data_IF_570912781434
#
_entry.id   IF_570912781434
#
_cell.length_a   1.000
_cell.length_b   1.000
_cell.length_c   1.000
_cell.angle_alpha   90.00
_cell.angle_beta   90.00
_cell.angle_gamma   90.00
#
_symmetry.space_group_name_H-M   'P 1'
#
loop_
_entity.id
_entity.type
_entity.pdbx_description
1 polymer ?
#
# COMPACT_ATOMS: atom_id res chain seq x y z
N UNK A 1 -7.27 39.39 -36.06
CA UNK A 1 -7.02 39.81 -34.47
C UNK A 1 -7.52 38.48 -34.43
N UNK A 2 -5.57 37.68 -34.40
CA UNK A 2 -4.67 36.68 -34.24
C UNK A 2 -4.93 35.63 -32.86
N UNK A 3 -5.99 34.80 -32.10
CA UNK A 3 -6.39 34.20 -31.00
C UNK A 3 -4.99 33.71 -30.47
N UNK A 4 -4.21 33.71 -29.86
CA UNK A 4 -3.06 32.78 -28.89
C UNK A 4 -3.74 31.59 -28.25
N UNK A 5 -3.07 30.33 -28.93
CA UNK A 5 -2.52 29.32 -28.23
C UNK A 5 -1.99 29.09 -27.31
N UNK A 6 -2.47 28.84 -25.67
CA UNK A 6 -1.49 28.68 -25.07
C UNK A 6 -1.60 27.00 -25.09
N UNK A 7 0.37 26.81 -25.23
CA UNK A 7 0.58 25.35 -25.15
C UNK A 7 1.01 24.80 -23.97
N UNK A 8 0.25 24.18 -23.03
CA UNK A 8 0.54 23.33 -21.45
C UNK A 8 1.35 22.66 -22.16
N UNK A 9 2.92 22.72 -21.36
CA UNK A 9 3.82 21.64 -21.46
C UNK A 9 3.40 20.48 -19.98
N UNK A 10 3.17 19.37 -20.39
CA UNK A 10 2.76 18.87 -19.04
C UNK A 10 4.10 18.42 -18.91
N UNK A 11 4.65 18.86 -17.66
CA UNK A 11 6.09 17.80 -17.49
C UNK A 11 5.58 16.65 -16.49
N UNK A 12 6.38 15.25 -17.23
CA UNK A 12 6.75 14.14 -16.36
C UNK A 12 6.01 14.07 -14.84
N UNK A 13 4.69 13.61 -14.45
CA UNK A 13 4.32 13.45 -13.15
C UNK A 13 5.65 13.05 -12.48
N UNK A 14 5.96 13.55 -11.46
CA UNK A 14 7.11 12.55 -11.09
C UNK A 14 6.15 11.87 -9.78
N UNK A 15 6.31 9.53 -10.00
CA UNK A 15 5.30 9.39 -9.48
C UNK A 15 6.69 9.28 -8.20
N UNK A 16 5.69 9.67 -7.17
CA UNK A 16 6.21 9.71 -5.89
C UNK A 16 6.18 8.63 -5.38
N UNK A 17 7.40 8.00 -5.15
CA UNK A 17 7.57 6.63 -4.54
C UNK A 17 7.70 6.86 -3.36
N UNK A 18 6.18 5.54 -3.26
CA UNK A 18 5.88 5.12 -1.74
C UNK A 18 6.78 5.01 -1.22
N UNK A 19 7.34 5.36 0.19
CA UNK A 19 8.18 5.16 0.85
C UNK A 19 7.15 4.17 2.00
N UNK A 20 8.03 2.58 1.98
CA UNK A 20 7.63 1.82 2.84
C UNK A 20 7.69 2.34 4.31
N UNK A 21 7.04 2.08 5.07
CA UNK A 21 6.87 2.78 6.49
C UNK A 21 7.18 1.45 7.44
N UNK A 22 8.69 1.57 7.98
CA UNK A 22 9.02 -0.39 8.74
C UNK A 22 8.05 -0.28 10.26
N UNK A 23 7.54 0.86 10.49
CA UNK A 23 6.42 0.61 12.00
C UNK A 23 5.68 -0.34 11.39
N UNK A 24 5.07 -0.46 9.86
CA UNK A 24 4.18 -1.55 9.99
C UNK A 24 4.37 -3.32 10.13
N UNK A 25 5.75 -3.39 10.57
CA UNK A 25 6.39 -4.83 10.57
C UNK A 25 6.96 -5.04 12.25
N UNK A 26 6.60 -5.52 13.00
CA UNK A 26 7.35 -5.94 14.28
C UNK A 26 7.74 -7.83 13.81
N UNK A 27 8.95 -7.85 14.17
CA UNK A 27 8.75 -9.56 14.29
C UNK A 27 10.10 -9.96 15.69
N UNK A 28 10.22 -11.55 15.98
CA UNK A 28 10.53 -12.43 17.13
C UNK A 28 11.35 -13.12 16.44
N UNK A 29 12.32 -13.32 16.13
CA UNK A 29 13.52 -14.57 15.82
C UNK A 29 13.58 -15.70 16.43
N UNK A 30 13.36 -15.29 17.72
CA UNK A 30 13.78 -16.61 18.41
C UNK A 30 11.72 -17.41 18.85
N UNK A 31 11.14 -16.67 18.85
CA UNK A 31 9.97 -17.17 18.64
C UNK A 31 9.12 -17.36 17.41
N UNK A 32 9.98 -17.12 16.58
CA UNK A 32 9.22 -16.89 14.69
C UNK A 32 8.24 -16.40 14.20
N UNK A 33 7.91 -15.27 14.57
CA UNK A 33 6.78 -14.93 14.37
C UNK A 33 6.99 -13.39 13.87
N UNK A 34 5.83 -13.15 12.88
CA UNK A 34 6.03 -11.34 12.47
C UNK A 34 4.35 -11.18 12.70
N UNK A 35 4.53 -9.46 12.76
CA UNK A 35 3.05 -9.03 12.93
C UNK A 35 3.04 -8.33 12.07
N UNK A 36 2.59 -7.88 11.12
CA UNK A 36 2.25 -7.20 10.26
C UNK A 36 1.18 -6.40 10.00
N UNK A 37 0.90 -4.98 10.00
CA UNK A 37 0.02 -3.83 10.13
C UNK A 37 -0.35 -4.12 8.39
N UNK A 38 -1.94 -4.24 7.45
CA UNK A 38 -2.52 -4.40 6.65
C UNK A 38 -3.28 -3.16 6.83
N UNK A 39 -3.17 -2.05 6.29
CA UNK A 39 -4.04 -1.29 6.11
C UNK A 39 -4.67 -0.99 4.81
N UNK A 40 -5.85 -0.42 4.99
CA UNK A 40 -6.81 -0.27 3.70
C UNK A 40 -7.05 0.88 3.35
N UNK A 41 -6.74 1.56 1.92
CA UNK A 41 -7.28 2.88 2.20
C UNK A 41 -6.53 3.58 3.13
N UNK A 42 -5.16 3.35 3.29
CA UNK A 42 -3.96 4.56 3.80
C UNK A 42 -4.01 6.04 3.14
N UNK A 43 -4.34 6.25 2.03
CA UNK A 43 -3.89 7.43 1.17
C UNK A 43 -5.06 6.69 0.05
N UNK A 44 -5.49 8.74 -0.84
CA UNK A 44 -6.52 8.22 -1.52
C UNK A 44 -5.94 7.84 -3.03
N UNK A 45 -4.77 7.14 -3.45
CA UNK A 45 -4.50 6.49 -4.59
C UNK A 45 -5.25 5.37 -4.89
N UNK A 46 -5.78 5.28 -6.13
CA UNK A 46 -6.26 4.54 -6.54
C UNK A 46 -8.09 4.52 -6.33
N UNK A 47 -8.43 5.82 -5.82
CA UNK A 47 -9.49 5.64 -5.13
C UNK A 47 -9.89 5.21 -3.81
N UNK A 48 -8.58 5.06 -2.82
CA UNK A 48 -8.38 4.25 -1.90
C UNK A 48 -8.62 3.30 -1.76
N UNK A 49 -8.64 2.41 -3.23
CA UNK A 49 -8.03 1.35 -3.67
C UNK A 49 -6.76 0.51 -3.48
N UNK A 50 -6.43 0.63 -2.09
CA UNK A 50 -4.91 0.24 -1.69
C UNK A 50 -4.48 -0.09 -0.67
N UNK A 51 -3.40 -1.40 -0.63
CA UNK A 51 -3.32 -1.51 0.97
C UNK A 51 -1.71 -0.72 1.64
N UNK A 52 -1.68 0.02 2.73
CA UNK A 52 -0.70 0.43 2.86
C UNK A 52 0.00 1.72 1.85
N UNK A 53 -1.27 2.38 0.92
CA UNK A 53 -0.53 3.40 0.08
C UNK A 53 -0.21 2.73 -1.28
N UNK A 54 0.03 1.44 -1.04
CA UNK A 54 0.57 0.68 -1.87
C UNK A 54 -1.00 -0.36 -3.08
N UNK A 55 -0.22 -0.07 -4.22
CA UNK A 55 -1.52 -0.94 -5.53
C UNK A 55 0.06 -1.92 -6.64
N UNK A 56 -1.06 -3.29 -6.84
CA UNK A 56 -0.92 -3.69 -7.97
C UNK A 56 0.74 -4.56 -7.77
N UNK A 57 0.69 -5.24 -6.41
CA UNK A 57 1.89 -5.94 -6.16
C UNK A 57 3.35 -4.95 -6.09
N UNK A 58 2.57 -3.80 -5.84
CA UNK A 58 4.45 -2.52 -5.79
C UNK A 58 4.36 -2.62 -4.05
N UNK A 59 4.08 -3.54 -3.14
CA UNK A 59 4.65 -3.89 -2.12
C UNK A 59 4.22 -5.47 -1.37
N UNK A 60 5.56 -5.80 -1.00
CA UNK A 60 5.49 -7.42 -0.69
C UNK A 60 5.99 -7.52 0.43
N UNK A 61 5.22 -8.00 1.28
CA UNK A 61 5.76 -9.01 2.84
C UNK A 61 6.17 -10.10 2.17
N UNK A 62 7.86 -10.40 2.65
CA UNK A 62 8.12 -11.52 2.56
C UNK A 62 8.72 -12.15 4.29
N UNK A 63 7.95 -13.29 4.00
CA UNK A 63 8.22 -14.55 5.84
C UNK A 63 8.80 -15.39 5.35
N UNK A 64 10.01 -16.12 6.06
CA UNK A 64 10.93 -17.11 5.97
C UNK A 64 9.74 -18.31 6.47
N UNK A 65 9.62 -19.60 5.79
CA UNK A 65 9.40 -20.81 5.89
C UNK A 65 8.82 -21.16 7.38
N UNK A 66 7.72 -21.49 7.54
CA UNK A 66 7.43 -21.85 8.98
C UNK A 66 7.28 -20.50 10.32
N UNK A 67 7.40 -19.69 9.76
CA UNK A 67 6.70 -19.07 10.77
C UNK A 67 5.56 -18.77 10.68
N UNK A 68 4.98 -18.16 12.18
CA UNK A 68 3.46 -17.51 12.55
C UNK A 68 3.45 -16.25 11.99
N UNK A 69 2.60 -16.15 11.04
CA UNK A 69 2.53 -14.38 10.51
C UNK A 69 1.01 -13.98 11.19
N UNK A 70 0.95 -12.92 11.67
CA UNK A 70 -0.28 -12.60 12.12
C UNK A 70 -0.57 -10.91 11.58
N UNK A 71 -1.63 -11.18 10.42
CA UNK A 71 -2.05 -9.80 9.48
C UNK A 71 -3.09 -9.10 10.92
N UNK A 72 -2.56 -7.64 11.19
CA UNK A 72 -3.54 -6.66 11.69
C UNK A 72 -4.11 -5.86 10.93
N UNK A 73 -4.93 -6.26 10.22
CA UNK A 73 -6.47 -5.93 9.48
C UNK A 73 -6.51 -4.57 10.23
N UNK A 74 -6.57 -3.41 9.22
CA UNK A 74 -6.90 -2.01 9.37
C UNK A 74 -7.94 -1.28 8.81
N UNK A 75 -9.25 -1.18 8.15
CA UNK A 75 -9.84 -0.18 7.48
C UNK A 75 -9.66 1.01 7.64
N UNK A 76 -8.73 1.80 6.96
CA UNK A 76 -8.33 2.99 7.53
C UNK A 76 -9.51 4.26 6.38
N UNK A 77 -9.81 3.70 5.34
CA UNK A 77 -11.06 4.62 4.55
C UNK A 77 -12.17 4.41 5.51
N UNK A 78 -13.13 6.06 5.37
CA UNK A 78 -13.90 5.93 6.14
C UNK A 78 -15.41 5.97 5.26
N UNK A 79 -14.85 5.15 3.83
CA UNK A 79 -16.53 5.99 3.06
C UNK A 79 -16.43 4.68 2.76
N UNK A 80 -15.81 3.60 2.61
CA UNK A 80 -15.61 2.41 1.82
C UNK A 80 -15.60 1.34 2.67
N UNK A 81 -15.96 0.44 3.46
CA UNK A 81 -15.22 -0.72 3.77
C UNK A 81 -14.20 -1.96 2.84
N UNK A 82 -13.38 -2.57 3.45
CA UNK A 82 -12.48 -3.13 2.61
C UNK A 82 -12.48 -4.56 3.71
N UNK A 83 -12.18 -5.50 2.94
CA UNK A 83 -11.65 -6.39 3.65
C UNK A 83 -10.63 -7.25 3.03
N UNK A 84 -9.49 -8.22 3.39
CA UNK A 84 -8.40 -8.46 2.82
C UNK A 84 -8.64 -10.39 2.93
N UNK A 85 -8.18 -10.76 1.70
CA UNK A 85 -8.43 -12.18 1.04
C UNK A 85 -6.67 -12.92 1.30
N UNK A 86 -6.33 -13.97 1.93
CA UNK A 86 -5.03 -14.59 1.41
C UNK A 86 -5.47 -15.85 0.64
N UNK A 87 -5.26 -15.75 -0.64
CA UNK A 87 -5.42 -16.42 -1.97
C UNK A 87 -4.56 -17.51 -1.80
N UNK A 88 -4.77 -18.73 -2.36
CA UNK A 88 -3.89 -19.82 -3.01
C UNK A 88 -3.13 -18.73 -4.73
N UNK A 89 -1.95 -18.94 -4.79
CA UNK A 89 -1.41 -18.85 -6.00
C UNK A 89 -1.90 -19.34 -7.40
#
# INVERSE_FOLDING_TARGET
>A
MVGLVTLSLAGPASAQQQRVDPTWLTFDAAAKTVRFQLIAGLTGLNGALNFNGFRDGDLTLVVPIGWQTEIDFRNHDGMLPHSAEVIAP
#
